data_IF_330886854180
#
_entry.id   IF_330886854180
#
_cell.length_a   1.000
_cell.length_b   1.000
_cell.length_c   1.000
_cell.angle_alpha   90.00
_cell.angle_beta   90.00
_cell.angle_gamma   90.00
#
_symmetry.space_group_name_H-M   'P 1'
#
loop_
_entity.id
_entity.type
_entity.pdbx_description
1 polymer ?
#
# COMPACT_ATOMS: atom_id res chain seq x y z
N UNK A 1 -45.04 -23.16 14.85
CA UNK A 1 -44.20 -23.75 13.50
C UNK A 1 -43.07 -22.23 13.94
N UNK A 2 -41.62 -22.91 13.04
CA UNK A 2 -39.90 -22.32 13.34
C UNK A 2 -39.97 -20.94 12.74
N UNK A 3 -39.17 -20.10 13.36
CA UNK A 3 -38.71 -19.47 12.86
C UNK A 3 -37.03 -19.28 13.14
N UNK A 4 -36.11 -19.60 12.40
CA UNK A 4 -35.17 -19.69 12.95
C UNK A 4 -34.01 -18.25 12.64
N UNK A 5 -33.74 -18.05 14.23
CA UNK A 5 -32.79 -17.07 14.14
C UNK A 5 -31.22 -17.33 13.61
N UNK A 6 -30.81 -16.85 12.90
CA UNK A 6 -29.69 -17.12 12.13
C UNK A 6 -28.66 -16.03 12.86
N UNK A 7 -28.23 -16.21 13.75
CA UNK A 7 -27.02 -15.57 14.41
C UNK A 7 -26.17 -16.07 13.51
N UNK A 8 -25.23 -15.25 13.15
CA UNK A 8 -23.94 -15.36 12.00
C UNK A 8 -23.32 -14.79 13.05
N UNK A 9 -22.04 -15.49 13.51
CA UNK A 9 -21.05 -15.36 14.44
C UNK A 9 -19.64 -15.03 13.48
N UNK A 10 -19.81 -13.37 13.53
CA UNK A 10 -18.31 -12.76 13.42
C UNK A 10 -16.68 -13.09 14.81
N UNK A 11 -16.82 -13.68 13.54
CA UNK A 11 -15.22 -14.05 14.62
C UNK A 11 -14.05 -13.96 13.76
N UNK A 12 -13.68 -12.59 13.59
CA UNK A 12 -12.57 -12.47 12.86
C UNK A 12 -11.59 -11.84 13.71
N UNK A 13 -10.61 -12.48 14.18
CA UNK A 13 -9.37 -11.97 15.44
C UNK A 13 -8.74 -11.90 14.25
N UNK A 14 -8.22 -10.65 14.20
CA UNK A 14 -6.72 -10.68 13.06
C UNK A 14 -5.90 -9.76 14.17
N UNK A 15 -4.81 -10.49 14.79
CA UNK A 15 -4.04 -9.51 15.76
C UNK A 15 -2.58 -9.70 14.70
N UNK A 16 -2.31 -8.24 14.42
CA UNK A 16 -0.93 -7.84 13.59
C UNK A 16 0.09 -6.94 14.60
N UNK A 17 0.45 -7.60 15.45
CA UNK A 17 1.12 -6.57 16.70
C UNK A 17 2.68 -6.73 15.57
N UNK A 18 3.24 -5.23 15.18
CA UNK A 18 4.39 -5.24 14.43
C UNK A 18 4.92 -4.39 15.33
N UNK A 19 6.11 -4.69 15.96
CA UNK A 19 6.83 -3.74 16.99
C UNK A 19 8.19 -4.00 16.87
N UNK A 20 8.91 -3.14 15.57
CA UNK A 20 9.83 -3.19 15.98
C UNK A 20 10.98 -2.33 16.38
N UNK A 21 12.00 -2.50 17.47
CA UNK A 21 12.50 -1.35 18.11
C UNK A 21 14.39 -2.30 18.64
N UNK A 22 15.25 -2.36 17.53
CA UNK A 22 16.62 -1.23 17.81
C UNK A 22 17.62 -2.16 19.44
N UNK A 23 18.59 -2.65 19.15
CA UNK A 23 19.76 -2.40 19.33
C UNK A 23 19.71 -2.39 20.95
N UNK A 24 20.89 -2.77 21.73
CA UNK A 24 22.32 -2.63 21.82
C UNK A 24 23.19 -4.07 22.80
N UNK A 25 24.19 -3.85 22.36
CA UNK A 25 25.27 -4.43 23.07
C UNK A 25 25.63 -5.24 24.20
N UNK A 26 26.45 -6.58 24.46
CA UNK A 26 28.23 -6.68 24.33
C UNK A 26 27.92 -8.08 24.98
N UNK A 27 28.72 -8.56 24.19
CA UNK A 27 30.33 -9.06 24.57
C UNK A 27 30.57 -10.89 23.98
N UNK A 28 31.58 -11.37 23.94
CA UNK A 28 33.34 -10.39 23.84
C UNK A 28 33.80 -12.34 23.18
N UNK A 29 34.90 -12.26 22.54
CA UNK A 29 35.69 -13.01 22.45
C UNK A 29 35.12 -14.17 21.46
N UNK A 30 36.17 -14.57 19.78
CA UNK A 30 37.35 -14.42 20.05
C UNK A 30 37.87 -14.93 18.60
N UNK A 31 38.67 -13.90 18.15
CA UNK A 31 39.62 -13.91 17.05
C UNK A 31 39.94 -14.61 15.76
N UNK A 32 40.51 -13.74 15.01
CA UNK A 32 41.62 -14.40 13.63
C UNK A 32 40.81 -14.63 12.32
N UNK A 33 41.32 -14.68 11.30
CA UNK A 33 42.25 -13.47 10.62
C UNK A 33 41.76 -13.44 8.97
N UNK A 34 41.93 -12.17 7.90
CA UNK A 34 42.48 -12.52 6.99
C UNK A 34 43.80 -12.73 6.79
N UNK A 35 44.27 -13.00 5.37
CA UNK A 35 45.57 -12.29 4.74
C UNK A 35 45.76 -13.45 3.49
N UNK A 36 45.64 -13.21 2.43
CA UNK A 36 46.35 -13.73 1.55
C UNK A 36 47.85 -14.51 1.16
N UNK A 37 47.92 -15.28 0.46
CA UNK A 37 49.11 -16.44 -0.12
C UNK A 37 49.06 -17.27 -1.08
N UNK A 38 49.46 -16.38 -2.28
CA UNK A 38 49.91 -17.67 -3.39
C UNK A 38 50.57 -18.57 -3.10
N UNK A 39 50.58 -19.56 -3.89
CA UNK A 39 51.69 -20.71 -4.46
C UNK A 39 52.98 -21.35 -4.01
N UNK A 40 53.12 -22.20 -3.40
CA UNK A 40 54.52 -22.90 -4.18
C UNK A 40 55.71 -22.89 -2.92
N UNK A 41 56.16 -24.22 -2.66
CA UNK A 41 57.41 -24.63 -2.16
C UNK A 41 58.48 -24.55 -1.52
N UNK A 42 58.56 -25.58 -0.55
CA UNK A 42 60.10 -25.47 -0.27
C UNK A 42 60.48 -27.26 0.47
N UNK A 43 61.12 -28.00 -0.58
CA UNK A 43 61.84 -29.55 0.32
C UNK A 43 62.81 -29.16 0.89
N UNK A 44 62.80 -30.35 2.08
CA UNK A 44 64.08 -30.62 3.13
C UNK A 44 63.50 -31.99 3.12
N UNK A 45 64.26 -32.86 2.41
CA UNK A 45 65.84 -33.47 3.25
C UNK A 45 65.62 -34.27 3.86
N UNK A 46 65.78 -35.62 3.52
CA UNK A 46 66.33 -36.52 4.38
C UNK A 46 67.42 -37.57 3.42
N UNK A 47 68.70 -38.03 4.41
CA UNK A 47 69.98 -38.59 3.78
C UNK A 47 69.86 -40.07 4.07
N UNK A 48 71.13 -40.80 3.64
CA UNK A 48 71.48 -42.02 3.65
C UNK A 48 71.59 -43.33 2.34
N UNK A 49 72.39 -43.92 1.74
CA UNK A 49 73.73 -44.10 2.44
C UNK A 49 74.58 -44.85 1.69
N UNK A 50 75.95 -44.63 1.60
CA UNK A 50 76.92 -45.12 0.99
C UNK A 50 77.59 -46.11 -0.25
N UNK A 51 77.77 -45.64 -1.06
CA UNK A 51 79.18 -47.16 -1.31
C UNK A 51 79.64 -46.42 -2.64
N UNK A 52 81.01 -45.54 -3.04
CA UNK A 52 82.41 -46.20 -2.71
C UNK A 52 82.65 -46.98 -3.98
N UNK A 53 82.98 -46.68 -5.19
CA UNK A 53 84.53 -46.81 -5.58
C UNK A 53 84.93 -45.91 -6.40
N UNK A 54 86.38 -45.86 -6.70
CA UNK A 54 86.80 -44.75 -7.11
C UNK A 54 87.61 -45.39 -8.88
N UNK A 55 87.70 -44.76 -9.36
CA UNK A 55 89.25 -44.39 -9.86
C UNK A 55 89.05 -43.36 -11.56
N UNK A 56 89.59 -42.13 -10.78
CA UNK A 56 90.75 -41.18 -12.06
C UNK A 56 90.47 -41.00 -13.37
N UNK A 57 90.51 -40.19 -13.55
CA UNK A 57 90.89 -38.81 -14.34
C UNK A 57 90.90 -39.09 -15.85
N UNK A 58 90.51 -37.84 -16.56
CA UNK A 58 90.92 -36.78 -18.00
C UNK A 58 90.37 -37.26 -19.43
N UNK A 59 90.18 -36.05 -19.37
CA UNK A 59 90.16 -35.53 -21.04
C UNK A 59 88.77 -35.52 -21.35
N UNK A 60 87.85 -34.28 -21.43
CA UNK A 60 87.97 -33.80 -22.85
C UNK A 60 87.26 -32.11 -22.39
N UNK A 61 88.05 -31.24 -22.74
CA UNK A 61 86.82 -29.41 -22.37
C UNK A 61 86.13 -29.68 -23.91
N UNK A 62 84.50 -30.16 -23.85
CA UNK A 62 84.06 -29.57 -25.22
C UNK A 62 82.39 -30.04 -24.57
N UNK A 63 82.17 -30.55 -23.66
CA UNK A 63 80.89 -30.71 -22.89
C UNK A 63 80.32 -30.06 -22.61
N UNK A 64 80.72 -28.89 -21.84
CA UNK A 64 79.70 -28.05 -20.95
C UNK A 64 79.05 -27.07 -21.31
N UNK A 65 79.42 -26.57 -22.74
CA UNK A 65 78.86 -25.88 -23.27
C UNK A 65 76.94 -25.98 -23.97
N UNK A 66 77.55 -27.05 -24.68
CA UNK A 66 76.62 -28.09 -25.02
C UNK A 66 75.23 -28.09 -23.95
N UNK A 67 75.96 -28.11 -22.65
CA UNK A 67 74.96 -29.09 -21.46
C UNK A 67 74.18 -27.32 -21.16
N UNK A 68 74.75 -26.44 -20.86
CA UNK A 68 74.49 -24.66 -20.84
C UNK A 68 73.55 -24.76 -21.42
N UNK A 69 73.54 -24.97 -22.98
CA UNK A 69 72.36 -24.73 -23.98
C UNK A 69 71.38 -25.62 -23.58
N UNK A 70 71.73 -26.87 -24.02
CA UNK A 70 70.39 -27.60 -23.55
C UNK A 70 69.62 -27.12 -22.28
N UNK A 71 70.04 -26.52 -21.49
CA UNK A 71 69.25 -26.25 -20.20
C UNK A 71 69.23 -25.02 -20.18
N UNK A 72 69.58 -24.25 -21.12
CA UNK A 72 68.80 -22.91 -21.55
C UNK A 72 67.45 -22.84 -22.18
N UNK A 73 67.51 -23.62 -22.85
CA UNK A 73 66.70 -23.85 -24.35
C UNK A 73 65.59 -24.59 -23.32
N UNK A 74 65.67 -25.35 -22.33
CA UNK A 74 64.42 -26.14 -21.49
C UNK A 74 63.59 -25.01 -20.41
N UNK A 75 64.99 -23.94 -20.36
CA UNK A 75 64.30 -23.12 -19.50
C UNK A 75 63.50 -21.61 -20.10
N UNK A 76 64.01 -21.53 -21.33
CA UNK A 76 63.19 -20.65 -22.00
C UNK A 76 61.90 -21.54 -22.42
N UNK A 77 61.68 -22.79 -22.94
CA UNK A 77 60.64 -23.36 -23.14
C UNK A 77 59.31 -23.55 -22.14
N UNK A 78 60.10 -23.94 -20.90
CA UNK A 78 59.54 -23.55 -19.53
C UNK A 78 58.81 -22.30 -19.19
N UNK A 79 59.59 -21.69 -19.98
CA UNK A 79 59.20 -19.90 -19.01
C UNK A 79 57.95 -19.44 -20.13
N UNK A 80 57.98 -19.79 -21.50
CA UNK A 80 56.98 -19.67 -22.60
C UNK A 80 56.17 -20.67 -21.93
N UNK A 81 56.06 -21.97 -21.74
CA UNK A 81 54.89 -22.43 -21.05
C UNK A 81 54.24 -21.55 -20.12
N UNK A 82 54.95 -21.33 -18.96
CA UNK A 82 54.48 -20.52 -17.71
C UNK A 82 53.74 -19.59 -18.66
N UNK A 83 54.29 -18.90 -19.09
CA UNK A 83 53.24 -17.34 -19.29
C UNK A 83 52.92 -17.96 -20.64
N UNK A 84 52.69 -18.60 -21.67
CA UNK A 84 51.37 -18.65 -22.29
C UNK A 84 50.06 -19.32 -21.38
N UNK A 85 50.28 -20.32 -20.03
CA UNK A 85 49.05 -20.80 -19.19
C UNK A 85 49.24 -19.82 -18.16
N UNK A 86 50.05 -18.75 -17.76
CA UNK A 86 49.57 -17.40 -17.03
C UNK A 86 48.44 -16.39 -17.66
N UNK A 87 48.85 -16.72 -18.92
CA UNK A 87 47.88 -15.66 -20.07
C UNK A 87 46.59 -16.09 -20.24
N UNK A 88 46.35 -17.49 -20.25
CA UNK A 88 45.27 -18.10 -20.59
C UNK A 88 44.46 -18.31 -19.07
N UNK A 89 44.92 -18.43 -17.91
CA UNK A 89 44.63 -18.71 -16.56
C UNK A 89 43.77 -17.13 -16.19
N UNK A 90 44.64 -15.58 -16.74
CA UNK A 90 44.25 -14.42 -16.64
C UNK A 90 43.23 -14.21 -17.45
N UNK A 91 42.92 -14.21 -18.71
CA UNK A 91 41.77 -14.46 -19.81
C UNK A 91 40.30 -14.97 -19.03
N UNK A 92 40.53 -16.39 -18.34
CA UNK A 92 39.79 -17.27 -17.92
C UNK A 92 39.11 -16.37 -16.65
N UNK A 93 39.60 -16.00 -15.92
CA UNK A 93 39.51 -15.45 -14.82
C UNK A 93 38.78 -13.91 -15.20
N UNK A 94 39.17 -13.48 -16.07
CA UNK A 94 38.23 -11.71 -16.59
C UNK A 94 37.30 -12.59 -17.44
N UNK A 95 37.12 -13.33 -17.71
CA UNK A 95 35.67 -13.44 -18.52
C UNK A 95 34.91 -14.19 -17.29
N UNK A 96 35.47 -14.92 -16.21
CA UNK A 96 34.82 -15.19 -15.21
C UNK A 96 34.02 -14.26 -14.27
N UNK A 97 34.84 -13.18 -13.86
CA UNK A 97 34.51 -11.83 -13.60
C UNK A 97 33.69 -10.89 -14.20
N UNK A 98 33.87 -11.11 -15.66
CA UNK A 98 32.66 -10.24 -16.17
C UNK A 98 31.32 -11.25 -15.95
N UNK A 99 31.31 -11.97 -16.36
CA UNK A 99 30.22 -13.11 -15.60
C UNK A 99 29.41 -13.11 -14.40
N UNK A 100 30.15 -12.99 -13.48
CA UNK A 100 29.60 -12.93 -12.31
C UNK A 100 28.90 -11.22 -11.91
N UNK A 101 29.88 -10.49 -12.53
CA UNK A 101 29.22 -8.75 -12.54
C UNK A 101 28.13 -8.56 -13.21
N UNK A 102 27.99 -9.65 -14.51
CA UNK A 102 26.36 -9.12 -15.37
C UNK A 102 25.46 -9.76 -14.50
N UNK A 103 26.02 -11.56 -13.43
CA UNK A 103 24.90 -11.37 -13.18
C UNK A 103 24.44 -10.96 -11.98
N UNK A 104 25.22 -10.35 -11.17
CA UNK A 104 24.76 -9.78 -9.78
C UNK A 104 23.93 -8.51 -10.07
N UNK A 105 24.23 -7.53 -11.58
CA UNK A 105 23.48 -6.63 -12.35
C UNK A 105 22.48 -6.84 -12.82
N UNK A 106 22.08 -8.37 -13.23
CA UNK A 106 20.75 -8.61 -13.72
C UNK A 106 19.71 -8.75 -12.69
N UNK A 107 20.49 -9.70 -11.13
CA UNK A 107 19.72 -9.66 -9.90
C UNK A 107 19.25 -8.31 -9.33
N UNK A 108 20.32 -7.86 -9.24
CA UNK A 108 19.84 -6.23 -8.66
C UNK A 108 18.42 -5.57 -9.41
N UNK A 109 18.69 -5.54 -10.76
CA UNK A 109 17.78 -5.19 -11.88
C UNK A 109 16.46 -5.32 -11.51
N UNK A 110 16.35 -7.00 -11.59
CA UNK A 110 15.38 -7.69 -11.37
C UNK A 110 14.39 -7.05 -9.86
N UNK A 111 15.19 -7.49 -8.83
CA UNK A 111 14.62 -7.33 -7.40
C UNK A 111 14.45 -5.37 -7.35
N UNK A 112 15.14 -4.62 -7.56
CA UNK A 112 14.53 -2.96 -7.78
C UNK A 112 13.29 -3.39 -8.65
N UNK A 113 13.15 -3.71 -9.69
CA UNK A 113 11.91 -4.17 -10.65
C UNK A 113 10.68 -4.10 -10.39
N UNK A 114 10.95 -5.39 -9.26
CA UNK A 114 9.96 -6.14 -8.56
C UNK A 114 9.58 -5.20 -7.66
N UNK A 115 10.25 -4.68 -6.98
CA UNK A 115 9.87 -3.95 -5.43
C UNK A 115 8.77 -2.75 -6.02
N UNK A 116 9.32 -2.05 -7.20
CA UNK A 116 8.89 -0.58 -7.95
C UNK A 116 7.41 -1.17 -8.28
N UNK A 117 6.98 -2.52 -9.05
CA UNK A 117 5.99 -2.35 -9.14
C UNK A 117 5.16 -3.18 -8.05
N UNK A 118 5.44 -4.18 -7.16
CA UNK A 118 4.93 -4.02 -5.72
C UNK A 118 4.86 -2.53 -4.94
N UNK A 119 5.27 -1.53 -5.14
CA UNK A 119 5.29 -0.22 -4.83
C UNK A 119 3.98 0.29 -5.28
N UNK A 120 4.21 0.15 -6.87
CA UNK A 120 3.14 1.08 -7.59
C UNK A 120 1.63 0.42 -7.29
N UNK A 121 1.83 -0.71 -7.43
CA UNK A 121 0.21 -1.89 -7.02
C UNK A 121 -0.25 -1.01 -5.96
N UNK A 122 0.99 -1.52 -4.92
CA UNK A 122 0.51 -0.57 -3.32
C UNK A 122 -0.05 0.70 -3.02
N UNK A 123 0.20 1.25 -4.14
CA UNK A 123 -0.11 2.84 -3.74
C UNK A 123 -1.33 3.20 -4.57
N UNK A 124 -1.66 2.07 -6.08
CA UNK A 124 -2.93 2.14 -6.89
C UNK A 124 -3.87 1.90 -5.74
N UNK A 125 -3.90 0.24 -5.15
CA UNK A 125 -5.15 0.11 -4.38
C UNK A 125 -5.16 0.58 -3.67
N UNK A 126 -4.19 1.50 -2.66
CA UNK A 126 -4.42 2.65 -1.51
C UNK A 126 -5.71 3.88 -2.19
N UNK A 127 -5.17 4.34 -3.15
CA UNK A 127 -5.79 5.64 -4.12
C UNK A 127 -6.97 5.06 -4.22
N UNK A 128 -7.46 3.59 -5.31
CA UNK A 128 -8.75 2.90 -5.31
C UNK A 128 -9.67 3.16 -3.91
N UNK A 129 -8.87 2.67 -2.98
CA UNK A 129 -10.04 2.61 -1.30
C UNK A 129 -10.15 3.85 -1.27
N UNK A 130 -9.35 4.42 -0.95
CA UNK A 130 -9.71 6.17 -0.94
C UNK A 130 -10.89 6.91 -1.81
N UNK A 131 -10.85 6.45 -3.11
CA UNK A 131 -11.80 6.47 -4.26
C UNK A 131 -12.70 6.23 -3.87
N UNK A 132 -12.76 4.83 -3.20
CA UNK A 132 -14.00 4.12 -2.93
C UNK A 132 -14.84 4.58 -1.85
N UNK A 133 -14.00 4.82 -0.41
CA UNK A 133 -14.01 5.56 0.69
C UNK A 133 -14.86 7.13 0.82
N UNK A 134 -14.22 7.99 -0.26
CA UNK A 134 -14.51 9.44 -0.94
C UNK A 134 -16.25 9.50 -1.33
N UNK A 135 -16.20 8.09 -2.78
CA UNK A 135 -17.38 7.89 -2.95
C UNK A 135 -18.96 7.72 -1.75
N UNK A 136 -18.37 6.39 -0.97
CA UNK A 136 -19.17 6.20 -0.09
C UNK A 136 -19.61 7.54 0.80
N UNK A 137 -18.87 8.40 1.26
CA UNK A 137 -18.91 9.16 2.37
C UNK A 137 -19.89 10.40 1.54
N UNK A 138 -19.51 10.38 0.09
CA UNK A 138 -20.63 11.41 -0.65
C UNK A 138 -22.03 11.04 -0.68
N UNK A 139 -22.20 9.50 -1.00
CA UNK A 139 -23.42 9.17 -0.77
C UNK A 139 -24.00 9.01 0.55
N UNK A 140 -23.69 8.42 1.63
CA UNK A 140 -24.07 8.66 2.82
C UNK A 140 -24.63 10.43 3.14
N UNK A 141 -23.72 11.04 3.09
CA UNK A 141 -24.10 12.70 2.90
C UNK A 141 -25.20 12.95 2.10
N UNK A 142 -25.05 12.49 0.86
CA UNK A 142 -26.35 12.84 -0.10
C UNK A 142 -27.96 12.03 0.59
N UNK A 143 -27.53 10.77 1.01
CA UNK A 143 -28.91 10.17 1.83
C UNK A 143 -29.20 11.10 3.12
N UNK A 144 -28.23 11.04 4.22
CA UNK A 144 -28.87 11.62 5.37
C UNK A 144 -29.16 13.59 4.93
N UNK A 145 -28.62 14.26 3.96
CA UNK A 145 -29.60 15.32 3.58
C UNK A 145 -30.83 15.15 2.93
N UNK A 146 -30.70 13.81 2.42
CA UNK A 146 -32.44 14.29 1.66
C UNK A 146 -33.49 13.60 2.88
N UNK A 147 -32.91 12.66 3.84
CA UNK A 147 -33.83 11.89 4.85
C UNK A 147 -34.05 13.52 5.70
N UNK A 148 -33.20 14.10 5.90
CA UNK A 148 -33.60 15.73 7.33
C UNK A 148 -34.43 16.74 6.33
N UNK A 149 -34.06 16.43 4.64
CA UNK A 149 -35.08 17.81 4.26
C UNK A 149 -36.19 17.29 4.23
N UNK A 150 -36.46 15.82 4.04
CA UNK A 150 -37.75 14.78 3.92
C UNK A 150 -38.54 14.82 5.45
N UNK A 151 -37.72 14.84 6.53
CA UNK A 151 -38.49 15.24 8.02
C UNK A 151 -38.63 16.43 8.42
N UNK A 152 -38.33 17.73 7.61
CA UNK A 152 -38.56 19.01 7.68
C UNK A 152 -39.61 18.87 6.92
N UNK A 153 -39.86 18.71 5.91
CA UNK A 153 -41.33 18.79 4.80
C UNK A 153 -42.36 17.87 5.84
N UNK A 154 -41.99 16.67 6.22
CA UNK A 154 -43.14 16.18 7.05
C UNK A 154 -43.71 16.86 8.07
N UNK A 155 -43.01 17.67 8.82
CA UNK A 155 -43.06 18.24 9.97
C UNK A 155 -43.75 19.71 9.61
N UNK A 156 -43.65 20.23 8.64
CA UNK A 156 -44.54 21.53 7.52
C UNK A 156 -45.55 21.03 7.27
N UNK A 157 -45.83 19.74 6.52
CA UNK A 157 -47.28 19.38 6.28
C UNK A 157 -48.45 19.38 7.42
N UNK A 158 -47.28 18.36 8.81
CA UNK A 158 -48.18 18.28 10.02
C UNK A 158 -49.03 19.08 10.64
N UNK A 159 -48.13 20.72 10.10
CA UNK A 159 -48.53 21.78 11.05
C UNK A 159 -49.35 22.57 10.20
N UNK A 160 -49.69 22.77 8.61
CA UNK A 160 -50.26 22.78 7.63
C UNK A 160 -51.38 21.91 7.86
N UNK A 161 -51.60 20.81 7.89
CA UNK A 161 -53.09 20.09 8.27
C UNK A 161 -53.30 20.36 9.45
N UNK A 162 -52.72 20.69 10.91
CA UNK A 162 -53.48 21.09 11.78
C UNK A 162 -54.40 22.43 11.78
N UNK A 163 -53.62 23.54 11.36
CA UNK A 163 -53.98 24.62 10.64
C UNK A 163 -55.42 24.57 9.36
N UNK A 164 -55.44 23.92 8.56
CA UNK A 164 -56.38 23.24 7.88
C UNK A 164 -57.47 23.20 8.52
N UNK A 165 -57.25 22.28 9.82
CA UNK A 165 -58.14 21.33 10.01
C UNK A 165 -59.03 22.33 11.18
N UNK A 166 -58.26 23.00 11.72
CA UNK A 166 -58.42 24.65 12.85
C UNK A 166 -59.71 25.35 11.92
N UNK A 167 -59.33 26.07 10.56
CA UNK A 167 -59.95 27.00 9.91
C UNK A 167 -61.22 26.24 9.49
N UNK A 168 -61.37 25.31 9.19
CA UNK A 168 -62.48 24.02 8.78
C UNK A 168 -63.30 24.17 10.34
N UNK A 169 -63.34 23.71 11.12
CA UNK A 169 -63.40 23.75 12.44
C UNK A 169 -64.24 25.29 12.72
N UNK A 170 -63.06 26.27 12.63
CA UNK A 170 -63.82 27.33 12.85
C UNK A 170 -64.74 27.81 11.98
N UNK A 171 -64.47 27.80 10.67
CA UNK A 171 -65.26 28.31 10.15
C UNK A 171 -66.88 27.35 9.86
N UNK A 172 -67.18 26.39 9.84
CA UNK A 172 -68.17 25.34 10.13
C UNK A 172 -68.90 25.82 11.51
N UNK A 173 -68.45 26.20 12.32
CA UNK A 173 -69.14 26.76 13.86
C UNK A 173 -69.53 28.13 13.47
N UNK A 174 -68.57 29.29 12.78
CA UNK A 174 -69.22 30.17 12.36
C UNK A 174 -70.44 30.19 11.85
N UNK A 175 -70.39 29.58 10.61
CA UNK A 175 -71.78 28.70 9.49
C UNK A 175 -72.99 28.74 11.05
N UNK A 176 -72.73 27.35 11.27
CA UNK A 176 -73.57 27.02 11.85
C UNK A 176 -74.43 27.88 13.24
N UNK A 177 -73.41 28.89 13.71
CA UNK A 177 -74.06 30.01 14.57
C UNK A 177 -74.91 30.76 13.63
N UNK A 178 -74.67 30.95 12.35
CA UNK A 178 -75.11 32.05 11.45
C UNK A 178 -76.59 31.17 11.22
N UNK A 179 -76.56 30.64 10.85
CA UNK A 179 -77.99 29.75 10.77
C UNK A 179 -78.88 29.72 12.03
N UNK A 180 -78.32 29.34 12.80
CA UNK A 180 -79.40 29.59 14.07
C UNK A 180 -79.66 30.74 14.86
N UNK A 181 -79.10 31.54 13.68
CA UNK A 181 -79.32 33.49 13.75
C UNK A 181 -78.94 33.36 15.72
N UNK A 182 -77.50 32.95 16.04
CA UNK A 182 -77.36 33.07 17.68
C UNK A 182 -75.74 34.53 17.64
N UNK A 183 -75.98 34.77 16.80
CA UNK A 183 -74.93 35.82 16.18
C UNK A 183 -75.20 37.24 16.21
N UNK A 184 -75.18 38.51 16.92
CA UNK A 184 -75.54 39.72 16.44
C UNK A 184 -74.18 40.10 15.68
N UNK A 185 -74.15 41.10 14.41
CA UNK A 185 -73.27 41.68 13.75
C UNK A 185 -71.91 41.93 13.71
N UNK A 186 -71.75 42.31 15.04
CA UNK A 186 -70.39 42.93 15.89
C UNK A 186 -69.81 41.48 16.37
N UNK A 187 -70.12 40.71 16.64
CA UNK A 187 -69.81 39.22 17.01
C UNK A 187 -69.26 38.60 15.63
N UNK A 188 -70.23 38.48 14.51
CA UNK A 188 -70.19 38.38 13.55
C UNK A 188 -68.40 38.87 12.62
N UNK A 189 -68.11 39.85 12.58
CA UNK A 189 -67.17 40.32 12.04
C UNK A 189 -65.52 39.90 13.20
N UNK A 190 -66.07 39.81 14.65
CA UNK A 190 -64.98 39.30 15.28
C UNK A 190 -64.46 38.00 14.55
N UNK A 191 -65.73 37.07 14.57
CA UNK A 191 -65.34 35.64 14.52
C UNK A 191 -64.71 35.53 12.34
N UNK A 192 -65.47 35.92 12.07
CA UNK A 192 -64.71 36.51 10.26
C UNK A 192 -63.16 37.00 10.12
N UNK A 193 -63.12 38.09 11.41
CA UNK A 193 -61.80 38.19 11.45
C UNK A 193 -60.84 36.92 11.83
N UNK A 194 -61.06 36.39 12.75
CA UNK A 194 -60.35 35.05 13.31
C UNK A 194 -60.42 34.15 11.55
N UNK A 195 -61.35 34.25 11.51
CA UNK A 195 -61.30 33.02 9.89
C UNK A 195 -60.45 33.63 9.24
N UNK A 196 -60.09 34.58 8.97
CA UNK A 196 -59.23 35.21 7.91
C UNK A 196 -57.56 35.28 8.50
N UNK A 197 -57.58 35.42 9.95
CA UNK A 197 -55.95 35.21 10.34
C UNK A 197 -55.81 33.61 10.09
N UNK A 198 -57.04 32.43 10.42
CA UNK A 198 -56.49 31.35 10.41
C UNK A 198 -56.39 31.10 8.83
N UNK A 199 -57.11 31.44 7.67
CA UNK A 199 -56.89 31.65 6.17
C UNK A 199 -54.99 32.11 5.87
N UNK A 200 -54.76 33.30 6.42
CA UNK A 200 -53.10 33.94 6.64
C UNK A 200 -52.57 33.10 6.56
N UNK A 201 -52.75 32.33 8.22
CA UNK A 201 -51.58 31.31 8.33
C UNK A 201 -51.65 29.98 7.84
N UNK A 202 -52.79 29.56 7.19
CA UNK A 202 -52.72 27.98 6.25
C UNK A 202 -51.76 28.77 4.91
N UNK A 203 -52.26 29.57 4.64
CA UNK A 203 -51.45 30.27 3.02
C UNK A 203 -49.90 30.29 3.57
N UNK A 204 -49.77 31.07 4.70
CA UNK A 204 -48.26 30.89 4.86
C UNK A 204 -47.91 29.51 5.10
N UNK A 205 -48.29 28.62 5.61
CA UNK A 205 -47.94 27.48 6.08
C UNK A 205 -47.34 26.41 4.62
N UNK A 206 -48.53 26.63 3.72
CA UNK A 206 -48.73 26.20 2.49
C UNK A 206 -47.20 26.63 1.30
N UNK A 207 -46.79 27.75 1.72
CA UNK A 207 -46.31 28.68 0.93
C UNK A 207 -44.64 27.65 1.56
N UNK A 208 -44.89 27.81 2.72
CA UNK A 208 -43.68 26.95 3.63
C UNK A 208 -43.62 25.10 2.87
N UNK A 209 -43.98 24.40 3.06
CA UNK A 209 -44.09 23.28 2.58
C UNK A 209 -43.57 23.64 1.51
N UNK A 210 -44.19 24.23 0.58
CA UNK A 210 -43.95 24.06 -1.33
C UNK A 210 -42.18 24.24 -1.54
N UNK A 211 -42.11 25.34 -0.61
CA UNK A 211 -40.35 26.11 -0.87
C UNK A 211 -39.51 24.21 0.25
N UNK A 212 -39.99 23.58 1.13
CA UNK A 212 -39.18 22.77 1.82
C UNK A 212 -39.49 21.19 0.72
N UNK A 213 -40.70 21.08 -0.03
CA UNK A 213 -40.42 20.07 -1.29
C UNK A 213 -39.60 20.39 -2.09
N UNK A 214 -39.65 21.93 -2.54
CA UNK A 214 -38.20 22.22 -3.68
C UNK A 214 -37.34 22.05 -2.90
N UNK A 215 -37.03 22.52 -1.27
CA UNK A 215 -35.53 21.93 -1.02
C UNK A 215 -34.92 20.30 -1.44
N UNK A 216 -36.31 19.54 -0.74
CA UNK A 216 -36.08 17.80 -1.23
C UNK A 216 -36.06 17.29 -2.62
N UNK A 217 -36.33 18.10 -3.71
CA UNK A 217 -36.37 18.41 -4.99
C UNK A 217 -34.74 18.40 -5.64
N UNK A 218 -34.45 19.73 -4.64
CA UNK A 218 -33.07 19.56 -5.71
C UNK A 218 -32.15 19.08 -4.67
N UNK A 219 -32.06 18.64 -3.47
CA UNK A 219 -31.35 17.99 -2.82
C UNK A 219 -31.15 16.21 -3.58
N UNK A 220 -32.02 15.77 -4.06
CA UNK A 220 -32.49 14.69 -5.10
C UNK A 220 -31.77 14.53 -6.33
N UNK A 221 -31.80 15.83 -6.58
CA UNK A 221 -31.21 15.93 -8.20
C UNK A 221 -29.83 16.21 -8.63
N UNK A 222 -29.12 16.62 -6.98
CA UNK A 222 -27.87 16.63 -6.90
C UNK A 222 -27.25 15.49 -6.21
#
# INVERSE_FOLDING_TARGET
>A
MKKTILFLTAALSFTLASNAQEKTTTATNNTNTTVEGTSNTKADNTTTNKKNDQTSTTTTKTSYEEEVLKAEKEKQLLEEKAAKAAEKAAKDADKAAKKAEKAAKATQKKAEAEAKAAQKKAKAYEKEQKAKIKAEKRETKKINAIAKAEDKLKKAEEQLRKAELKLESESNALERKKLKNKLSFEKQLKEEAKIVKLETKVSELKLKVSKQELEVKKIKIK
#
